data_IF_287462513687
#
_entry.id   IF_287462513687
#
_cell.length_a   1.000
_cell.length_b   1.000
_cell.length_c   1.000
_cell.angle_alpha   90.00
_cell.angle_beta   90.00
_cell.angle_gamma   90.00
#
_symmetry.space_group_name_H-M   'P 1'
#
loop_
_entity.id
_entity.type
_entity.pdbx_description
1 polymer ?
#
# COMPACT_ATOMS: atom_id res chain seq x y z
N UNK A 1 13.14 14.04 4.37
CA UNK A 1 12.02 12.95 3.94
C UNK A 1 12.21 11.24 4.01
N UNK A 2 11.71 10.77 4.20
CA UNK A 2 11.63 8.80 4.52
C UNK A 2 11.66 8.37 3.00
N UNK A 3 12.34 7.56 2.03
CA UNK A 3 11.66 6.99 0.74
C UNK A 3 11.45 5.67 1.40
N UNK A 4 9.93 4.99 0.59
CA UNK A 4 9.51 3.58 0.66
C UNK A 4 9.02 2.86 -0.70
N UNK A 5 9.19 1.62 -0.87
CA UNK A 5 9.44 1.09 -2.29
C UNK A 5 7.41 0.56 -2.02
N UNK A 6 6.90 0.77 -2.40
CA UNK A 6 5.51 0.01 -2.89
C UNK A 6 5.42 -0.88 -4.07
N UNK A 7 5.00 -2.35 -3.64
CA UNK A 7 5.09 -3.42 -4.45
C UNK A 7 3.86 -4.41 -4.49
N UNK A 8 3.32 -4.31 -5.59
CA UNK A 8 1.80 -5.42 -5.42
C UNK A 8 2.17 -6.70 -6.12
N UNK A 9 3.10 -7.13 -7.20
CA UNK A 9 3.03 -7.76 -8.17
C UNK A 9 2.21 -8.45 -8.74
N UNK A 10 2.06 -6.97 -9.75
CA UNK A 10 0.96 -6.99 -10.72
C UNK A 10 1.22 -8.39 -11.85
N UNK A 11 0.11 -8.87 -12.08
CA UNK A 11 0.51 -10.30 -13.45
C UNK A 11 -0.74 -9.62 -14.46
N UNK A 12 -0.28 -8.99 -15.73
CA UNK A 12 -1.41 -8.75 -16.97
C UNK A 12 -1.98 -10.08 -17.55
N UNK A 13 -0.67 -10.23 -17.68
CA UNK A 13 -0.91 -11.96 -18.92
C UNK A 13 -1.23 -13.28 -18.19
N UNK A 14 -1.70 -13.82 -18.87
CA UNK A 14 -1.60 -15.47 -17.57
C UNK A 14 -0.83 -15.98 -18.73
N UNK A 15 0.22 -16.00 -19.47
CA UNK A 15 1.50 -16.24 -19.98
C UNK A 15 2.61 -15.86 -18.99
N UNK A 16 2.59 -14.65 -18.27
CA UNK A 16 3.80 -14.28 -17.64
C UNK A 16 3.62 -15.10 -16.62
N UNK A 17 5.19 -15.68 -16.33
CA UNK A 17 5.27 -16.65 -15.09
C UNK A 17 4.92 -16.11 -13.51
N UNK A 18 4.19 -16.52 -12.93
CA UNK A 18 4.25 -16.10 -11.60
C UNK A 18 5.43 -16.48 -10.65
N UNK A 19 6.48 -17.64 -10.63
CA UNK A 19 8.06 -17.65 -10.58
C UNK A 19 8.38 -16.23 -10.37
N UNK A 20 8.79 -15.79 -12.03
CA UNK A 20 9.42 -15.28 -12.64
C UNK A 20 9.09 -13.46 -12.01
N UNK A 21 7.89 -13.41 -11.94
CA UNK A 21 7.29 -11.97 -11.25
C UNK A 21 7.64 -11.78 -9.46
N UNK A 22 7.36 -13.19 -9.14
CA UNK A 22 7.87 -13.14 -7.69
C UNK A 22 9.59 -12.77 -7.78
N UNK A 23 10.41 -13.22 -8.12
CA UNK A 23 11.85 -13.10 -8.45
C UNK A 23 12.25 -12.06 -8.85
N UNK A 24 11.52 -11.57 -9.75
CA UNK A 24 11.60 -9.88 -9.94
C UNK A 24 11.22 -9.02 -9.28
N UNK A 25 9.98 -9.37 -8.77
CA UNK A 25 9.61 -8.73 -6.77
C UNK A 25 11.14 -8.42 -6.25
N UNK A 26 11.02 -9.60 -6.14
CA UNK A 26 12.55 -9.82 -4.72
C UNK A 26 13.80 -8.68 -5.52
N UNK A 27 14.08 -8.84 -6.66
CA UNK A 27 15.32 -8.46 -6.87
C UNK A 27 15.01 -6.68 -6.46
N UNK A 28 13.99 -6.15 -6.73
CA UNK A 28 13.13 -4.64 -6.47
C UNK A 28 13.70 -4.41 -5.50
N UNK A 29 13.23 -5.55 -4.44
CA UNK A 29 13.01 -5.02 -3.31
C UNK A 29 14.21 -4.95 -2.20
N UNK A 30 15.42 -5.70 -3.06
CA UNK A 30 17.05 -5.66 -2.31
C UNK A 30 17.64 -4.93 -3.31
N UNK A 31 17.33 -4.31 -4.20
CA UNK A 31 17.80 -2.64 -4.38
C UNK A 31 17.05 -2.08 -3.75
N UNK A 32 16.05 -1.76 -3.20
CA UNK A 32 15.74 -0.72 -2.34
C UNK A 32 16.62 -1.23 -0.90
N UNK A 33 16.38 -2.49 -0.46
CA UNK A 33 17.48 -2.30 0.53
C UNK A 33 18.67 -1.65 0.87
N UNK A 34 19.39 -1.87 -0.71
CA UNK A 34 20.92 -1.95 -0.49
C UNK A 34 21.14 0.19 -0.92
N UNK A 35 20.04 0.58 -1.23
CA UNK A 35 20.00 1.83 -1.58
C UNK A 35 19.32 3.08 -0.39
N UNK A 36 18.99 2.63 0.59
CA UNK A 36 18.31 3.26 1.66
C UNK A 36 16.94 3.96 2.02
N UNK A 37 16.14 2.74 1.10
CA UNK A 37 15.22 3.08 1.31
C UNK A 37 14.85 2.65 2.59
N UNK A 38 13.66 3.01 3.43
CA UNK A 38 13.34 2.84 4.68
C UNK A 38 12.53 1.83 4.99
N UNK A 39 11.35 1.71 4.04
CA UNK A 39 10.47 0.85 4.18
C UNK A 39 9.96 0.06 2.49
N UNK A 40 9.71 -1.76 2.79
CA UNK A 40 9.12 -2.00 1.56
C UNK A 40 7.96 -2.12 2.46
N UNK A 41 6.84 -2.09 1.06
CA UNK A 41 5.34 -2.34 1.56
C UNK A 41 4.80 -3.13 0.70
N UNK A 42 4.40 -3.91 0.97
CA UNK A 42 3.72 -4.98 0.04
C UNK A 42 1.89 -5.34 0.47
N UNK A 43 1.14 -4.82 -0.51
CA UNK A 43 -0.42 -4.85 -0.28
C UNK A 43 -1.19 -6.41 -0.19
N UNK A 44 -2.52 -7.15 -0.08
CA UNK A 44 -3.19 -7.79 0.54
C UNK A 44 -4.46 -7.82 -1.06
N UNK A 45 -4.07 -8.76 -1.69
CA UNK A 45 -5.52 -9.06 -2.81
C UNK A 45 -5.68 -11.04 -3.08
N UNK A 46 -6.95 -11.01 -3.01
CA UNK A 46 -7.35 -12.09 -3.13
C UNK A 46 -8.32 -12.33 -4.49
N UNK A 47 -8.05 -13.78 -5.47
CA UNK A 47 -8.64 -14.42 -6.81
C UNK A 47 -8.27 -13.40 -7.78
N UNK A 48 -7.16 -12.28 -7.89
CA UNK A 48 -7.33 -11.76 -8.55
C UNK A 48 -6.05 -11.69 -9.28
N UNK A 49 -5.57 -11.68 -10.77
CA UNK A 49 -4.43 -11.56 -11.06
C UNK A 49 -3.73 -9.97 -10.89
N UNK A 50 -4.25 -9.25 -10.89
CA UNK A 50 -3.79 -7.36 -10.59
C UNK A 50 -2.87 -7.39 -9.80
N UNK A 51 -2.81 -8.03 -7.95
CA UNK A 51 -2.10 -8.41 -7.48
C UNK A 51 -2.14 -10.20 -6.99
N UNK A 52 -1.20 -10.64 -7.19
CA UNK A 52 -0.73 -11.98 -6.67
C UNK A 52 -0.08 -12.46 -5.44
N UNK A 53 -0.76 -11.27 -4.59
CA UNK A 53 -0.28 -11.16 -2.91
C UNK A 53 -1.30 -11.61 -2.30
N UNK A 54 -1.54 -12.94 -2.04
CA UNK A 54 -2.98 -13.00 -0.93
C UNK A 54 -2.46 -13.19 0.30
N UNK A 55 -1.21 -13.43 0.70
CA UNK A 55 -1.06 -12.93 2.18
C UNK A 55 0.62 -12.07 2.65
N UNK A 56 0.40 -10.79 2.28
CA UNK A 56 1.30 -10.21 2.36
C UNK A 56 2.37 -11.04 3.62
N UNK A 57 2.18 -11.56 4.39
CA UNK A 57 3.18 -11.57 5.74
C UNK A 57 4.09 -12.71 5.06
N UNK A 58 3.41 -13.70 3.95
CA UNK A 58 4.64 -14.64 3.57
C UNK A 58 5.56 -13.63 2.59
N UNK A 59 5.12 -12.99 1.90
CA UNK A 59 6.00 -12.15 1.55
C UNK A 59 7.34 -11.60 2.00
N UNK A 60 6.69 -11.15 3.43
CA UNK A 60 7.43 -10.20 4.18
C UNK A 60 8.01 -11.48 4.84
N UNK A 61 7.68 -12.19 5.08
CA UNK A 61 8.88 -13.06 5.73
C UNK A 61 9.91 -13.56 4.81
N UNK A 62 9.49 -13.90 3.54
CA UNK A 62 10.64 -14.64 2.42
C UNK A 62 11.60 -13.43 2.07
N UNK A 63 11.47 -11.81 2.19
CA UNK A 63 11.93 -10.71 2.17
C UNK A 63 12.92 -10.36 3.37
N UNK A 64 12.27 -10.93 4.65
CA UNK A 64 13.30 -10.69 5.84
C UNK A 64 14.75 -11.78 5.91
N UNK A 65 14.06 -12.54 4.96
CA UNK A 65 15.79 -13.48 4.56
C UNK A 65 16.48 -13.69 3.35
N UNK A 66 16.37 -11.84 2.93
CA UNK A 66 16.97 -11.93 1.81
C UNK A 66 17.25 -10.25 1.95
N UNK A 67 16.95 -9.74 2.95
CA UNK A 67 17.28 -8.23 3.17
C UNK A 67 17.94 -7.92 4.59
N UNK A 68 18.19 -6.85 4.47
CA UNK A 68 19.29 -6.59 5.87
C UNK A 68 18.34 -5.31 6.68
N UNK A 69 18.52 -4.48 5.56
CA UNK A 69 18.69 -2.87 6.29
C UNK A 69 16.95 -2.38 6.66
N UNK A 70 15.90 -2.41 5.30
CA UNK A 70 14.54 -1.90 5.41
C UNK A 70 13.55 -2.96 5.93
N UNK A 71 12.81 -2.02 6.49
CA UNK A 71 11.81 -2.54 7.56
C UNK A 71 10.41 -2.94 6.47
N UNK A 72 9.92 -3.63 7.25
CA UNK A 72 8.43 -4.66 6.00
C UNK A 72 7.14 -4.24 6.52
N UNK A 73 6.69 -3.65 5.49
CA UNK A 73 5.72 -3.08 5.89
C UNK A 73 4.18 -4.06 4.77
N UNK A 74 2.95 -4.01 5.75
CA UNK A 74 1.92 -4.61 4.83
C UNK A 74 1.25 -2.97 4.03
N UNK A 75 0.69 -2.86 3.22
CA UNK A 75 0.26 -1.92 2.60
C UNK A 75 -0.80 -2.49 1.15
N UNK A 76 -1.40 -2.71 1.97
CA UNK A 76 -2.34 -3.49 3.64
C UNK A 76 -2.59 -4.90 3.76
N UNK A 77 -3.10 -5.05 4.89
CA UNK A 77 -3.93 -5.66 5.55
C UNK A 77 -5.63 -5.69 5.21
N UNK A 78 -6.04 -6.40 4.66
CA UNK A 78 -7.76 -6.06 4.53
C UNK A 78 -8.50 -6.63 5.85
N UNK A 79 -8.57 -5.87 6.65
CA UNK A 79 -9.12 -6.00 8.22
C UNK A 79 -10.80 -7.25 7.82
N UNK A 80 -11.70 -6.84 7.19
CA UNK A 80 -13.09 -8.20 7.48
C UNK A 80 -12.15 -9.33 6.84
N UNK A 81 -10.92 -9.55 6.32
CA UNK A 81 -10.54 -11.03 5.76
C UNK A 81 -9.84 -11.67 7.23
N UNK A 82 -9.55 -10.99 7.99
CA UNK A 82 -8.40 -11.24 8.97
C UNK A 82 -9.68 -12.38 10.61
N UNK A 83 -9.54 -12.90 11.01
CA UNK A 83 -9.76 -12.67 12.25
C UNK A 83 -8.92 -12.19 13.34
N UNK A 84 -9.02 -11.32 14.44
CA UNK A 84 -8.07 -10.62 15.07
C UNK A 84 -6.88 -11.67 15.99
N UNK A 85 -7.26 -12.82 16.48
CA UNK A 85 -6.48 -13.90 16.88
C UNK A 85 -5.45 -14.37 15.98
N UNK A 86 -5.86 -14.37 14.77
CA UNK A 86 -5.15 -15.01 14.02
C UNK A 86 -3.72 -13.45 12.85
N UNK A 87 -4.60 -12.70 12.52
CA UNK A 87 -3.72 -11.42 12.80
C UNK A 87 -2.83 -11.12 13.50
N UNK A 88 -3.25 -11.19 15.04
CA UNK A 88 -2.09 -10.66 15.71
C UNK A 88 -1.07 -11.88 16.32
N UNK A 89 -1.41 -13.02 15.84
CA UNK A 89 -0.70 -14.03 16.02
C UNK A 89 0.61 -14.10 14.45
N UNK A 90 -0.06 -13.70 13.43
CA UNK A 90 0.95 -13.79 11.94
C UNK A 90 1.98 -12.76 11.81
N UNK A 91 1.06 -11.70 12.51
CA UNK A 91 1.78 -10.17 12.54
C UNK A 91 2.90 -10.45 13.89
N UNK A 92 3.03 -10.92 14.42
CA UNK A 92 3.76 -11.72 16.13
C UNK A 92 5.01 -12.22 15.31
N UNK A 93 4.57 -13.34 14.40
CA UNK A 93 5.83 -14.18 14.43
C UNK A 93 6.16 -13.56 13.16
N UNK A 94 5.70 -12.88 12.20
CA UNK A 94 6.47 -12.33 10.60
C UNK A 94 7.13 -10.93 11.60
N UNK A 95 7.04 -10.12 12.85
CA UNK A 95 7.92 -9.29 13.63
C UNK A 95 9.06 -10.33 13.97
N UNK A 96 8.78 -11.26 14.53
CA UNK A 96 9.98 -11.86 15.48
C UNK A 96 11.27 -12.25 14.47
N UNK A 97 10.69 -13.05 13.17
CA UNK A 97 11.33 -13.69 12.08
C UNK A 97 11.93 -12.23 11.34
N UNK A 98 11.72 -11.26 11.11
CA UNK A 98 12.51 -10.23 10.35
C UNK A 98 12.97 -9.46 11.72
N UNK A 99 13.33 -9.67 13.55
CA UNK A 99 14.02 -9.09 13.72
C UNK A 99 13.54 -7.64 14.34
N UNK A 100 12.26 -7.74 14.49
CA UNK A 100 11.61 -6.37 14.96
C UNK A 100 11.39 -5.36 13.68
N UNK A 101 11.21 -6.10 12.42
CA UNK A 101 11.18 -5.06 11.34
C UNK A 101 10.00 -4.68 10.55
N UNK A 102 8.93 -5.25 11.27
CA UNK A 102 7.56 -5.27 10.90
C UNK A 102 6.74 -3.43 11.07
N UNK A 103 6.44 -3.74 9.94
CA UNK A 103 5.26 -2.29 9.72
C UNK A 103 4.05 -3.01 9.40
N UNK A 104 3.15 -2.75 10.71
CA UNK A 104 1.90 -3.23 10.13
C UNK A 104 0.77 -1.89 9.82
N UNK A 105 0.39 -2.31 8.42
CA UNK A 105 -0.55 -1.25 7.47
C UNK A 105 -1.73 -2.56 7.67
N UNK A 106 -3.06 -1.65 7.87
CA UNK A 106 -4.42 -2.42 7.94
C UNK A 106 -5.67 -1.18 7.61
N UNK A 107 -6.32 -1.81 6.19
CA UNK A 107 -7.04 -1.41 5.81
C UNK A 107 -8.31 -1.74 5.81
N UNK A 108 -9.51 -1.05 5.66
CA UNK A 108 -11.06 -2.06 5.31
C UNK A 108 -11.09 -2.47 4.17
N UNK A 109 -10.49 -2.23 3.32
CA UNK A 109 -10.59 -2.88 1.70
C UNK A 109 -11.27 -1.64 0.72
N UNK A 110 -11.16 -1.95 -0.33
CA UNK A 110 -11.72 -1.47 -1.47
C UNK A 110 -13.02 -2.21 -2.52
N UNK A 111 -12.38 -3.61 -3.06
CA UNK A 111 -12.89 -4.16 -4.10
C UNK A 111 -14.60 -4.83 -3.78
N UNK A 112 -15.34 -4.95 -4.02
CA UNK A 112 -16.80 -5.55 -3.55
C UNK A 112 -16.20 -7.37 -4.23
N UNK A 113 -15.78 -7.08 -4.84
CA UNK A 113 -15.23 -8.51 -5.80
C UNK A 113 -14.31 -9.18 -4.87
N UNK A 114 -13.80 -8.94 -3.77
CA UNK A 114 -13.30 -9.91 -2.65
C UNK A 114 -13.77 -9.95 -1.57
N UNK A 115 -14.81 -8.76 -1.37
CA UNK A 115 -16.13 -9.51 -0.63
C UNK A 115 -17.01 -9.44 -0.53
N UNK A 116 -17.32 -9.96 -1.43
CA UNK A 116 -18.54 -11.07 -1.85
C UNK A 116 -17.97 -12.48 -1.82
N UNK A 117 -16.74 -13.03 -2.04
CA UNK A 117 -16.04 -13.86 -1.98
C UNK A 117 -15.31 -14.29 -0.72
N UNK A 118 -15.21 -13.38 0.10
CA UNK A 118 -14.45 -13.68 1.38
C UNK A 118 -14.43 -13.70 2.78
N UNK A 119 -15.52 -11.86 2.80
CA UNK A 119 -16.60 -11.62 3.41
C UNK A 119 -17.86 -11.46 3.32
N UNK A 120 -18.51 -12.43 2.56
CA UNK A 120 -19.84 -12.45 2.77
C UNK A 120 -20.89 -10.92 1.89
N UNK A 121 -20.06 -10.67 1.20
CA UNK A 121 -20.63 -9.42 0.65
C UNK A 121 -20.49 -8.48 1.42
N UNK A 122 -20.09 -7.91 2.30
CA UNK A 122 -19.54 -7.07 3.30
C UNK A 122 -19.90 -5.84 2.85
N UNK A 123 -20.87 -4.96 2.73
CA UNK A 123 -20.68 -3.68 2.64
C UNK A 123 -19.44 -2.87 3.24
N UNK A 124 -19.14 -1.80 1.91
CA UNK A 124 -17.38 -0.67 2.86
C UNK A 124 -17.94 -0.27 4.12
N UNK A 125 -19.21 0.05 4.78
CA UNK A 125 -19.42 0.98 6.16
C UNK A 125 -19.00 -0.19 7.21
N UNK A 126 -19.54 -1.45 7.03
CA UNK A 126 -19.55 -2.21 7.55
C UNK A 126 -18.02 -2.70 7.69
N UNK A 127 -17.56 -2.88 6.33
CA UNK A 127 -16.28 -3.40 6.30
C UNK A 127 -15.03 -2.39 7.02
N UNK A 128 -15.54 -0.72 7.20
CA UNK A 128 -14.47 0.31 8.05
C UNK A 128 -15.44 -0.41 9.36
N UNK A 129 -16.14 -0.46 10.07
CA UNK A 129 -16.16 -1.10 11.45
C UNK A 129 -15.36 -2.62 11.68
N UNK A 130 -15.37 -3.64 11.46
CA UNK A 130 -14.67 -4.12 11.34
C UNK A 130 -12.84 -3.80 11.63
N UNK A 131 -12.53 -2.77 10.56
CA UNK A 131 -11.31 -2.01 11.29
C UNK A 131 -11.40 -1.68 12.24
N UNK A 132 -12.29 -1.36 12.67
CA UNK A 132 -12.25 -0.34 13.88
C UNK A 132 -12.41 -1.12 15.20
N UNK A 133 -12.61 -2.29 15.19
CA UNK A 133 -12.99 -4.00 15.73
C UNK A 133 -11.61 -4.30 15.98
N UNK A 134 -11.06 -4.64 14.78
CA UNK A 134 -9.86 -4.88 14.89
C UNK A 134 -8.56 -4.78 15.13
N UNK A 135 -8.21 -3.79 15.09
CA UNK A 135 -6.97 -2.83 15.59
C UNK A 135 -6.94 -2.26 17.18
N UNK A 136 -7.99 -2.12 18.06
CA UNK A 136 -7.98 -1.99 20.01
C UNK A 136 -7.88 -4.05 19.73
N UNK A 137 -8.42 -4.71 19.17
CA UNK A 137 -8.36 -6.25 19.50
C UNK A 137 -7.28 -6.64 19.52
N UNK A 138 -6.18 -6.34 18.67
CA UNK A 138 -4.91 -7.10 18.16
C UNK A 138 -3.66 -6.54 19.19
N UNK A 139 -4.03 -5.39 19.55
CA UNK A 139 -3.62 -4.49 20.54
C UNK A 139 -3.68 -5.28 21.88
N UNK A 140 -4.87 -5.42 22.64
CA UNK A 140 -5.44 -6.10 23.43
C UNK A 140 -4.72 -7.65 23.75
N UNK A 141 -4.69 -8.03 22.66
CA UNK A 141 -4.00 -9.68 22.62
C UNK A 141 -2.70 -9.54 22.61
N UNK A 142 -1.80 -8.67 22.12
CA UNK A 142 -0.26 -8.45 22.30
C UNK A 142 -0.16 -8.39 23.84
N UNK A 143 -0.85 -7.68 24.82
CA UNK A 143 -0.45 -7.05 25.99
C UNK A 143 -1.07 -8.13 26.79
N UNK A 144 -1.70 -9.09 26.15
CA UNK A 144 -2.25 -9.82 27.79
C UNK A 144 -3.58 -10.25 27.45
N UNK A 145 -4.26 -11.28 27.87
CA UNK A 145 -5.50 -12.49 28.14
C UNK A 145 -6.71 -11.28 27.41
N UNK A 146 -7.19 -11.67 26.35
CA UNK A 146 -8.33 -10.48 25.88
C UNK A 146 -9.97 -11.50 25.68
N UNK A 147 -10.78 -11.00 25.55
CA UNK A 147 -12.11 -11.41 25.72
C UNK A 147 -12.60 -10.72 24.53
N UNK A 148 -12.91 -11.43 22.77
CA UNK A 148 -13.90 -10.45 22.09
C UNK A 148 -15.06 -10.66 22.34
N UNK A 149 -15.69 -9.63 21.91
CA UNK A 149 -16.90 -8.73 22.44
C UNK A 149 -18.05 -8.45 21.67
N UNK A 150 -17.16 -8.11 20.39
CA UNK A 150 -17.62 -7.33 19.10
C UNK A 150 -18.72 -7.74 18.33
N UNK A 151 -19.00 -6.75 17.32
CA UNK A 151 -20.00 -7.01 16.40
C UNK A 151 -19.87 -8.16 15.32
N UNK A 152 -18.29 -7.85 14.90
CA UNK A 152 -17.80 -8.67 13.78
C UNK A 152 -16.89 -10.29 14.46
N UNK A 153 -16.17 -9.65 15.07
CA UNK A 153 -15.39 -10.99 15.89
C UNK A 153 -15.84 -11.10 17.63
N UNK A 154 -16.61 -12.34 17.95
CA UNK A 154 -16.91 -13.25 19.51
C UNK A 154 -16.31 -13.75 19.70
N UNK A 155 -15.06 -13.68 21.23
CA UNK A 155 -14.51 -15.31 21.16
C UNK A 155 -14.16 -15.38 22.58
N UNK A 156 -14.00 -16.65 23.36
CA UNK A 156 -13.43 -16.34 24.40
C UNK A 156 -12.67 -15.67 24.88
N UNK A 157 -11.68 -15.71 25.99
CA UNK A 157 -10.91 -15.59 26.65
C UNK A 157 -9.43 -16.20 25.93
N UNK A 158 -8.84 -15.32 25.55
CA UNK A 158 -7.68 -15.98 24.84
C UNK A 158 -6.31 -14.75 24.86
N UNK A 159 -5.22 -14.81 24.18
CA UNK A 159 -4.11 -13.91 24.07
C UNK A 159 -3.35 -14.61 22.73
N UNK A 160 -2.50 -13.47 22.27
CA UNK A 160 -1.85 -13.67 20.90
C UNK A 160 -0.50 -14.71 21.50
N UNK A 161 -0.26 -15.38 20.80
CA UNK A 161 0.83 -16.27 21.14
C UNK A 161 1.34 -16.82 19.76
N UNK A 162 2.75 -16.23 19.36
CA UNK A 162 3.70 -15.51 20.43
C UNK A 162 3.03 -14.43 20.38
N UNK A 163 4.26 -13.54 21.26
CA UNK A 163 3.85 -11.94 21.51
C UNK A 163 5.30 -11.56 20.52
N UNK A 164 4.64 -9.90 19.53
CA UNK A 164 5.80 -9.49 19.04
C UNK A 164 7.06 -9.36 19.66
N UNK A 165 8.08 -9.02 18.60
CA UNK A 165 9.43 -8.64 19.58
C UNK A 165 9.75 -7.50 19.76
N UNK A 166 8.85 -6.20 19.07
CA UNK A 166 8.77 -4.93 19.47
C UNK A 166 7.80 -4.62 19.92
N UNK A 167 8.29 -3.73 21.24
CA UNK A 167 7.89 -2.74 22.48
C UNK A 167 6.92 -1.59 22.25
N UNK A 168 5.57 -1.45 22.47
CA UNK A 168 4.62 -1.76 23.23
C UNK A 168 4.25 -2.88 21.90
N UNK A 169 4.35 -2.94 20.39
CA UNK A 169 3.97 -3.67 19.18
C UNK A 169 4.80 -2.76 18.10
N UNK A 170 4.68 -3.98 16.89
CA UNK A 170 4.76 -3.27 15.55
C UNK A 170 3.92 -1.78 15.90
N UNK A 171 4.52 -1.11 14.80
CA UNK A 171 4.07 0.36 14.40
C UNK A 171 2.66 -0.08 13.47
N UNK A 172 1.72 0.22 13.98
CA UNK A 172 0.45 0.37 13.34
C UNK A 172 0.26 1.40 12.00
N UNK A 173 -0.36 1.15 11.02
CA UNK A 173 -0.43 2.17 9.97
C UNK A 173 -2.13 2.43 9.07
N UNK A 174 -2.45 2.98 9.48
CA UNK A 174 -3.74 2.90 8.83
C UNK A 174 -4.23 3.85 7.45
N UNK A 175 -4.70 3.13 6.07
CA UNK A 175 -4.80 3.18 5.52
C UNK A 175 -6.08 4.75 5.43
N UNK A 176 -6.18 5.76 5.09
CA UNK A 176 -7.21 7.02 5.25
C UNK A 176 -7.00 7.32 4.33
N UNK A 177 -8.60 7.95 3.94
CA UNK A 177 -8.67 8.89 2.36
C UNK A 177 -10.11 10.09 3.26
N UNK A 178 -10.67 9.44 4.26
CA UNK A 178 -11.72 10.51 4.62
C UNK A 178 -11.43 10.80 6.22
N UNK A 179 -11.94 11.99 6.64
CA UNK A 179 -11.77 12.72 8.17
C UNK A 179 -12.25 11.61 8.74
N UNK A 180 -12.80 10.54 9.25
CA UNK A 180 -13.23 9.63 10.17
C UNK A 180 -11.94 8.00 10.49
N UNK A 181 -11.54 8.35 9.31
CA UNK A 181 -10.16 7.43 9.29
C UNK A 181 -9.48 7.93 9.75
N UNK A 182 -8.83 9.32 9.36
CA UNK A 182 -7.78 9.83 9.78
C UNK A 182 -7.76 10.12 11.72
N UNK A 183 -9.22 10.25 12.19
CA UNK A 183 -9.71 10.58 13.44
C UNK A 183 -9.60 9.43 14.15
N UNK A 184 -9.65 8.12 13.32
CA UNK A 184 -9.67 6.73 14.22
C UNK A 184 -8.15 6.70 14.11
N UNK A 185 -7.49 6.55 13.26
CA UNK A 185 -5.90 6.39 13.17
C UNK A 185 -5.32 7.11 14.58
N UNK A 186 -5.27 8.62 14.69
CA UNK A 186 -4.49 9.50 15.81
C UNK A 186 -5.64 8.68 16.76
N UNK A 187 -7.07 8.29 17.33
CA UNK A 187 -7.17 8.05 18.12
C UNK A 187 -6.54 6.91 18.91
N UNK A 188 -6.27 5.95 18.35
CA UNK A 188 -5.42 4.68 18.47
C UNK A 188 -4.20 5.01 18.21
N UNK A 189 -3.71 6.17 18.13
CA UNK A 189 -1.95 6.12 18.07
C UNK A 189 -1.09 5.58 16.81
N UNK A 190 -2.22 5.28 15.90
CA UNK A 190 -1.45 4.73 14.63
C UNK A 190 -1.43 5.70 14.07
N UNK A 191 0.02 5.58 12.78
CA UNK A 191 0.89 6.28 12.20
C UNK A 191 -0.21 5.93 10.66
N UNK A 192 -0.75 6.76 9.49
CA UNK A 192 -1.41 7.18 8.65
C UNK A 192 -0.86 7.19 7.24
N UNK A 193 -1.03 5.97 6.47
CA UNK A 193 -1.19 5.98 4.97
C UNK A 193 -2.00 6.39 4.00
N UNK A 194 -1.85 7.18 3.03
CA UNK A 194 -2.71 7.90 2.11
C UNK A 194 -2.02 7.30 0.68
N UNK A 195 -3.18 7.65 0.00
CA UNK A 195 -2.38 7.05 -1.54
C UNK A 195 -3.90 8.70 -2.33
N UNK A 196 -3.46 9.53 -3.01
CA UNK A 196 -4.64 10.37 -4.17
C UNK A 196 -4.67 9.89 -5.01
N UNK A 197 -4.35 8.22 -5.52
CA UNK A 197 -4.32 7.10 -6.69
C UNK A 197 -4.39 8.52 -7.74
N UNK A 198 -5.47 8.12 -9.32
CA UNK A 198 -5.04 9.53 -10.33
C UNK A 198 -5.26 10.55 -9.80
N UNK A 199 -5.55 10.80 -8.43
CA UNK A 199 -6.00 12.48 -8.48
C UNK A 199 -4.51 13.17 -8.49
N UNK A 200 -4.52 14.07 -8.52
CA UNK A 200 -3.70 15.29 -8.50
C UNK A 200 -3.02 15.61 -7.04
N UNK A 201 -2.35 16.79 -7.13
CA UNK A 201 -1.73 17.58 -5.77
C UNK A 201 -2.71 18.33 -5.45
N UNK A 202 -3.78 18.40 -5.45
CA UNK A 202 -4.97 18.70 -4.56
C UNK A 202 -5.75 17.68 -4.10
N UNK A 203 -5.56 16.53 -4.21
CA UNK A 203 -5.60 15.80 -3.16
C UNK A 203 -4.80 15.28 -2.57
N UNK A 204 -3.71 15.27 -2.56
CA UNK A 204 -2.36 15.31 -1.76
C UNK A 204 -2.40 16.50 -0.56
N UNK A 205 -2.98 17.39 -1.05
CA UNK A 205 -2.66 18.68 -0.37
C UNK A 205 -4.30 18.68 0.64
N UNK A 206 -5.45 17.73 0.28
CA UNK A 206 -6.56 17.39 0.82
C UNK A 206 -6.42 16.24 2.15
N UNK A 207 -5.37 15.50 1.89
CA UNK A 207 -5.19 14.23 2.27
C UNK A 207 -4.59 14.46 3.95
N UNK A 208 -3.48 15.63 3.76
CA UNK A 208 -2.63 16.51 4.88
C UNK A 208 -3.52 17.18 5.38
N UNK A 209 -4.77 18.04 4.95
CA UNK A 209 -5.52 18.86 5.69
C UNK A 209 -6.36 18.39 6.45
N UNK A 210 -6.73 17.00 6.49
CA UNK A 210 -7.47 15.67 6.82
C UNK A 210 -6.58 15.68 8.30
N UNK A 211 -5.85 15.30 8.11
CA UNK A 211 -4.31 14.82 8.97
C UNK A 211 -4.20 15.92 9.78
N UNK A 212 -4.20 17.15 9.48
CA UNK A 212 -4.09 18.35 10.65
C UNK A 212 -4.54 18.16 11.44
N UNK A 213 -6.04 18.26 10.69
CA UNK A 213 -7.72 18.71 11.62
C UNK A 213 -7.35 17.66 12.50
N UNK A 214 -7.37 15.97 12.25
CA UNK A 214 -7.45 15.00 13.02
C UNK A 214 -6.25 15.23 14.33
N UNK A 215 -4.70 15.38 13.93
CA UNK A 215 -4.25 15.92 14.75
C UNK A 215 -4.28 16.93 15.91
N UNK A 216 -5.13 17.98 15.37
CA UNK A 216 -5.51 19.52 16.36
C UNK A 216 -6.59 18.44 17.00
N UNK A 217 -7.65 17.59 16.58
CA UNK A 217 -8.83 16.93 17.58
C UNK A 217 -8.35 16.11 18.31
N UNK A 218 -6.70 15.34 18.43
CA UNK A 218 -6.62 14.64 19.09
C UNK A 218 -5.04 15.21 19.80
N UNK A 219 -5.22 16.39 20.09
CA UNK A 219 -3.54 17.17 20.42
C UNK A 219 -2.78 16.63 21.98
N UNK A 220 -3.74 15.36 22.26
CA UNK A 220 -3.02 14.90 23.46
C UNK A 220 -1.90 13.59 23.19
N UNK A 221 -2.68 13.41 21.83
CA UNK A 221 -1.68 11.98 21.12
C UNK A 221 -0.37 12.53 20.63
N UNK A 222 0.70 12.14 20.72
CA UNK A 222 1.78 12.59 20.32
C UNK A 222 1.80 12.30 18.62
N UNK A 223 1.75 13.21 17.48
CA UNK A 223 1.76 13.28 15.97
C UNK A 223 2.24 12.37 15.61
N UNK A 224 1.42 11.14 15.06
CA UNK A 224 1.91 10.03 14.57
C UNK A 224 2.91 10.80 12.87
N UNK A 225 3.16 9.02 12.37
CA UNK A 225 3.71 9.88 11.17
C UNK A 225 2.47 9.28 9.53
N UNK A 226 3.23 10.37 8.73
CA UNK A 226 1.91 9.94 7.75
C UNK A 226 2.92 9.72 6.04
N UNK A 227 2.45 8.73 5.77
CA UNK A 227 3.39 8.57 4.66
C UNK A 227 2.16 8.96 3.45
N UNK A 228 3.06 9.25 1.89
CA UNK A 228 1.85 9.62 0.45
C UNK A 228 2.55 8.37 -0.28
N UNK A 229 1.65 7.47 -0.80
CA UNK A 229 1.72 6.37 -2.10
C UNK A 229 1.73 7.05 -3.17
N UNK A 230 2.50 7.19 -3.96
CA UNK A 230 2.28 8.00 -5.39
C UNK A 230 2.96 6.73 -6.93
N UNK A 231 1.88 6.94 -7.16
CA UNK A 231 2.94 5.92 -8.93
C UNK A 231 4.03 6.90 -9.27
N UNK A 232 4.89 6.32 -9.64
CA UNK A 232 6.20 7.14 -9.66
C UNK A 232 6.96 6.62 -11.04
N UNK A 233 7.29 7.27 -11.49
CA UNK A 233 7.77 6.82 -12.89
C UNK A 233 8.86 8.30 -13.40
N UNK A 234 10.37 8.04 -13.30
CA UNK A 234 11.49 8.85 -13.81
C UNK A 234 12.42 8.09 -15.01
N UNK A 235 12.37 9.20 -15.94
CA UNK A 235 13.11 8.98 -17.50
C UNK A 235 13.96 9.80 -17.47
N UNK A 236 15.00 9.88 -18.47
CA UNK A 236 15.77 11.23 -18.97
C UNK A 236 15.24 11.39 -20.23
N UNK A 237 14.35 10.63 -21.36
CA UNK A 237 13.70 11.27 -22.65
C UNK A 237 12.43 11.47 -22.58
N UNK A 238 11.90 12.84 -23.31
CA UNK A 238 10.86 12.89 -23.33
C UNK A 238 9.67 11.61 -24.16
N UNK A 239 10.18 10.43 -24.86
CA UNK A 239 9.81 9.51 -25.24
C UNK A 239 9.39 8.33 -24.04
N UNK A 240 10.51 8.07 -23.51
CA UNK A 240 9.99 7.44 -22.30
C UNK A 240 9.18 7.56 -21.41
N UNK A 241 9.19 9.38 -20.71
CA UNK A 241 8.05 10.04 -20.13
C UNK A 241 6.72 9.65 -20.79
N UNK A 242 6.49 9.58 -21.93
CA UNK A 242 5.69 9.62 -22.82
C UNK A 242 5.13 8.60 -22.62
N UNK A 243 6.13 7.12 -22.85
CA UNK A 243 5.68 5.85 -22.98
C UNK A 243 4.89 5.53 -21.64
N UNK A 244 5.50 5.60 -20.28
CA UNK A 244 5.57 5.73 -18.49
C UNK A 244 4.07 6.09 -18.90
N UNK A 245 3.59 7.03 -19.04
CA UNK A 245 2.43 7.91 -18.91
C UNK A 245 1.20 7.04 -19.21
N UNK A 246 1.78 6.28 -20.38
CA UNK A 246 0.95 5.67 -21.57
C UNK A 246 0.52 3.86 -20.31
N UNK A 247 1.67 3.47 -20.27
CA UNK A 247 1.73 2.72 -19.06
C UNK A 247 0.80 2.65 -17.75
N UNK A 248 0.69 3.66 -17.08
CA UNK A 248 0.43 4.60 -16.24
C UNK A 248 -1.29 4.30 -16.23
N UNK A 249 -1.14 5.00 -17.29
CA UNK A 249 -2.99 5.01 -17.45
C UNK A 249 -3.67 3.43 -17.82
N UNK A 250 -2.91 2.66 -18.31
CA UNK A 250 -3.31 1.27 -18.90
C UNK A 250 -3.67 1.06 -17.45
N UNK A 251 -2.54 0.74 -16.51
CA UNK A 251 -2.91 0.47 -14.75
C UNK A 251 -4.43 1.07 -14.60
N UNK A 252 -4.11 1.99 -14.34
CA UNK A 252 -5.44 3.09 -14.10
C UNK A 252 -6.78 2.63 -14.59
N UNK A 253 -6.43 2.45 -15.61
CA UNK A 253 -7.82 1.40 -16.89
C UNK A 253 -8.12 0.06 -15.83
N UNK A 254 -7.44 -0.95 -16.13
CA UNK A 254 -7.35 -2.18 -15.12
C UNK A 254 -7.91 -2.12 -13.74
N UNK A 255 -7.37 -0.93 -12.74
CA UNK A 255 -7.71 -0.75 -11.61
C UNK A 255 -9.30 -0.31 -11.81
N UNK A 256 -9.42 0.64 -12.44
CA UNK A 256 -10.80 0.96 -12.52
C UNK A 256 -12.19 -0.36 -12.24
N UNK A 257 -11.51 -1.04 -13.86
CA UNK A 257 -12.26 -1.95 -14.05
C UNK A 257 -12.82 -3.25 -13.24
N UNK A 258 -11.65 -3.82 -12.39
CA UNK A 258 -11.68 -4.12 -11.13
C UNK A 258 -12.25 -3.62 -10.01
N UNK A 259 -12.36 -2.44 -9.96
CA UNK A 259 -12.96 -1.86 -8.85
C UNK A 259 -14.71 -1.75 -9.03
N UNK A 260 -15.18 -1.55 -10.39
CA UNK A 260 -16.34 -1.57 -10.66
C UNK A 260 -16.85 -2.67 -10.87
N UNK A 261 -16.06 -3.90 -11.11
CA UNK A 261 -16.71 -5.79 -11.00
C UNK A 261 -18.06 -5.54 -11.95
N UNK A 262 -17.62 -5.10 -13.05
CA UNK A 262 -18.84 -5.10 -13.50
C UNK A 262 -18.68 -6.38 -15.18
N UNK A 263 -16.81 -6.49 -15.52
CA UNK A 263 -16.83 -7.90 -16.33
C UNK A 263 -16.63 -9.09 -15.83
N UNK A 264 -16.72 -10.01 -16.93
CA UNK A 264 -16.19 -11.45 -16.86
C UNK A 264 -14.50 -11.72 -16.25
N UNK A 265 -14.76 -12.43 -15.36
CA UNK A 265 -13.46 -12.25 -14.39
C UNK A 265 -13.26 -13.98 -14.72
N UNK A 266 -12.58 -14.45 -15.87
CA UNK A 266 -11.96 -16.06 -16.07
C UNK A 266 -10.07 -16.30 -15.24
N UNK A 267 -10.32 -17.10 -14.49
CA UNK A 267 -9.08 -17.84 -13.77
C UNK A 267 -8.22 -16.53 -13.00
N UNK A 268 -8.92 -15.50 -12.64
CA UNK A 268 -8.40 -14.25 -12.00
C UNK A 268 -7.73 -13.17 -12.75
N UNK A 269 -8.55 -13.40 -13.97
CA UNK A 269 -8.04 -12.27 -14.86
C UNK A 269 -9.15 -11.76 -15.39
N UNK A 270 -9.34 -10.63 -15.17
CA UNK A 270 -10.30 -9.61 -15.87
C UNK A 270 -10.28 -9.84 -17.27
N UNK A 271 -11.68 -9.70 -17.94
CA UNK A 271 -11.77 -9.72 -19.44
C UNK A 271 -10.99 -8.38 -19.81
N UNK A 272 -9.68 -8.38 -20.92
CA UNK A 272 -9.17 -6.97 -21.73
C UNK A 272 -10.04 -6.06 -21.87
N UNK A 273 -9.41 -5.00 -21.44
CA UNK A 273 -9.88 -3.76 -22.07
C UNK A 273 -9.25 -3.65 -23.77
N UNK A 274 -9.89 -3.22 -24.60
CA UNK A 274 -9.90 -3.03 -25.88
C UNK A 274 -9.34 -1.24 -25.76
N UNK A 275 -8.29 -1.13 -26.51
CA UNK A 275 -7.68 0.53 -26.78
C UNK A 275 -9.02 1.54 -26.94
N UNK A 276 -10.53 1.33 -27.73
CA UNK A 276 -10.98 1.98 -27.53
C UNK A 276 -11.99 2.21 -26.01
N UNK A 277 -12.14 1.27 -25.57
CA UNK A 277 -12.54 0.93 -24.31
C UNK A 277 -11.50 1.83 -23.02
N UNK A 278 -10.47 2.21 -22.86
CA UNK A 278 -9.41 2.67 -22.56
C UNK A 278 -9.31 4.14 -22.47
N UNK A 279 -9.43 4.88 -24.23
CA UNK A 279 -9.43 5.89 -24.55
C UNK A 279 -11.08 6.90 -24.19
N UNK A 280 -11.88 5.88 -24.05
CA UNK A 280 -13.23 6.48 -23.10
C UNK A 280 -12.92 6.67 -21.77
N UNK A 281 -11.90 6.22 -20.98
CA UNK A 281 -11.22 6.60 -19.66
C UNK A 281 -11.00 8.15 -19.38
N UNK A 282 -11.46 8.98 -19.61
CA UNK A 282 -10.75 10.37 -19.86
C UNK A 282 -9.67 10.65 -18.61
N UNK A 283 -10.62 9.99 -17.38
CA UNK A 283 -10.46 10.78 -16.21
C UNK A 283 -8.25 9.48 -16.04
N UNK A 284 -8.40 8.59 -16.95
CA UNK A 284 -6.98 7.78 -16.91
C UNK A 284 -6.04 7.87 -17.95
N UNK A 285 -6.68 9.17 -18.83
CA UNK A 285 -6.14 9.44 -20.03
C UNK A 285 -4.60 9.53 -19.91
N UNK A 286 -3.25 9.28 -20.72
CA UNK A 286 -2.18 9.26 -20.69
C UNK A 286 -1.89 10.52 -20.38
N UNK A 287 -2.34 11.93 -20.64
CA UNK A 287 -2.21 13.48 -19.98
C UNK A 287 -2.65 12.86 -18.58
N UNK A 288 -3.43 12.81 -17.86
CA UNK A 288 -3.98 13.24 -16.65
C UNK A 288 -2.96 12.31 -15.51
N UNK A 289 -2.69 11.29 -16.43
CA UNK A 289 -1.47 10.75 -15.67
C UNK A 289 -0.38 11.17 -15.37
N UNK A 290 0.52 11.60 -16.53
CA UNK A 290 1.41 12.23 -16.34
C UNK A 290 1.40 13.76 -15.50
N UNK A 291 0.10 14.43 -15.74
CA UNK A 291 0.00 15.33 -14.69
C UNK A 291 -0.54 14.92 -13.00
N UNK A 292 -0.78 14.11 -12.56
CA UNK A 292 -1.45 13.74 -11.61
C UNK A 292 -0.83 12.61 -10.91
N UNK A 293 0.51 11.81 -11.37
CA UNK A 293 1.14 10.83 -10.94
C UNK A 293 2.66 11.37 -10.96
N UNK A 294 3.39 10.93 -10.25
CA UNK A 294 5.05 11.46 -10.14
C UNK A 294 5.27 10.80 -11.52
N UNK A 295 5.54 11.31 -12.72
CA UNK A 295 6.03 11.17 -13.97
C UNK A 295 6.95 12.22 -14.62
N UNK A 296 8.08 11.65 -14.99
CA UNK A 296 9.06 13.15 -15.72
C UNK A 296 10.56 12.69 -15.36
N UNK A 297 11.53 13.94 -15.75
CA UNK A 297 12.70 13.52 -15.11
C UNK A 297 13.22 13.69 -14.00
N UNK A 298 14.58 13.53 -13.69
CA UNK A 298 14.97 13.39 -12.29
C UNK A 298 14.47 14.82 -11.75
N UNK A 299 14.60 15.87 -12.45
CA UNK A 299 14.50 17.12 -11.96
C UNK A 299 12.79 17.52 -11.54
N UNK A 300 11.76 17.20 -12.42
CA UNK A 300 10.52 17.38 -12.64
C UNK A 300 9.85 16.53 -11.33
N UNK A 301 10.34 15.59 -11.00
CA UNK A 301 9.81 14.40 -9.92
C UNK A 301 10.81 15.01 -8.14
N UNK A 302 11.60 15.61 -8.51
CA UNK A 302 12.18 16.12 -7.46
C UNK A 302 11.24 17.57 -6.89
N UNK A 303 10.67 18.37 -7.93
CA UNK A 303 10.13 19.25 -7.46
C UNK A 303 8.61 18.92 -7.18
N UNK A 304 8.41 17.32 -7.80
CA UNK A 304 6.59 17.31 -7.31
C UNK A 304 7.02 16.86 -5.88
N UNK A 305 7.46 15.98 -5.73
CA UNK A 305 8.31 15.35 -3.95
C UNK A 305 8.59 16.44 -3.10
N UNK A 306 9.27 17.61 -3.61
CA UNK A 306 9.47 18.77 -3.04
C UNK A 306 7.77 19.44 -2.04
N UNK A 307 6.94 19.07 -2.53
CA UNK A 307 5.28 19.73 -2.76
C UNK A 307 5.10 19.07 -1.27
N UNK A 308 5.24 17.25 -1.22
CA UNK A 308 4.85 16.45 0.03
C UNK A 308 5.62 16.81 0.69
N UNK A 309 7.01 16.88 0.76
CA UNK A 309 7.97 17.77 1.95
C UNK A 309 7.73 18.60 2.71
N UNK A 310 6.98 19.51 1.66
CA UNK A 310 6.94 20.93 2.14
C UNK A 310 5.68 21.09 3.06
N UNK A 311 4.36 20.28 2.67
CA UNK A 311 3.48 19.77 3.12
C UNK A 311 3.36 19.28 4.42
N UNK A 312 4.93 18.73 4.96
CA UNK A 312 4.86 17.80 6.36
C UNK A 312 4.62 16.47 5.96
N UNK A 313 4.72 15.55 4.98
CA UNK A 313 4.69 14.34 4.70
C UNK A 313 5.94 13.61 5.44
N UNK A 314 6.03 12.37 5.89
CA UNK A 314 7.22 12.27 6.74
C UNK A 314 7.85 10.91 5.77
N UNK A 315 6.69 10.30 4.98
CA UNK A 315 7.27 9.49 4.24
C UNK A 315 6.92 9.42 2.73
N UNK A 316 7.67 9.67 1.91
CA UNK A 316 7.24 9.15 0.56
C UNK A 316 7.31 7.69 -0.16
N UNK A 317 6.67 7.01 -0.68
CA UNK A 317 6.29 5.67 -1.22
C UNK A 317 5.76 5.63 -2.31
N UNK A 318 7.08 5.21 -3.16
CA UNK A 318 7.34 5.08 -4.78
C UNK A 318 6.58 3.63 -4.95
N UNK A 319 5.51 3.94 -5.62
CA UNK A 319 4.85 2.67 -6.35
C UNK A 319 5.11 2.16 -7.81
N UNK A 320 5.33 1.02 -7.65
CA UNK A 320 6.70 1.04 -8.96
C UNK A 320 5.31 -0.11 -9.43
N UNK A 321 4.54 -0.58 -9.68
CA UNK A 321 3.29 -0.98 -10.25
C UNK A 321 2.15 -0.43 -11.04
N UNK A 322 3.23 -0.52 -12.41
CA UNK A 322 2.60 0.70 -13.44
C UNK A 322 2.32 -0.37 -15.32
N UNK A 323 2.00 -1.22 -15.10
CA UNK A 323 1.63 -2.33 -16.16
C UNK A 323 3.39 -2.06 -17.83
N UNK A 324 4.43 -1.80 -16.95
CA UNK A 324 5.45 -1.32 -17.27
C UNK A 324 6.17 -3.34 -17.29
N UNK A 325 7.04 -3.62 -18.07
CA UNK A 325 8.20 -4.53 -18.29
C UNK A 325 9.03 -4.65 -16.82
N UNK A 326 9.77 -5.64 -16.56
CA UNK A 326 10.73 -5.17 -15.29
C UNK A 326 11.96 -4.32 -15.66
N UNK A 327 12.76 -4.81 -16.75
CA UNK A 327 13.96 -3.83 -17.46
C UNK A 327 13.22 -2.03 -17.00
N UNK A 328 12.50 -1.26 -17.49
CA UNK A 328 11.99 -0.77 -17.19
C UNK A 328 11.54 0.14 -15.87
N UNK A 329 11.08 -0.83 -14.99
CA UNK A 329 10.79 -0.49 -13.48
C UNK A 329 12.07 -0.38 -13.30
N UNK A 330 12.89 -1.43 -13.41
CA UNK A 330 14.28 -1.24 -12.63
C UNK A 330 14.92 -0.09 -13.05
N UNK A 331 15.01 0.07 -14.13
CA UNK A 331 15.35 1.56 -15.09
C UNK A 331 15.36 3.13 -13.93
N UNK A 332 13.93 3.20 -14.18
CA UNK A 332 13.18 3.58 -13.18
C UNK A 332 13.51 4.20 -11.75
N UNK A 333 13.36 2.87 -11.51
CA UNK A 333 14.03 2.84 -9.76
C UNK A 333 15.22 3.62 -9.45
N UNK A 334 16.54 3.08 -10.65
CA UNK A 334 17.68 2.74 -10.27
C UNK A 334 18.00 5.01 -9.79
N UNK A 335 17.44 5.61 -11.79
CA UNK A 335 17.65 6.95 -11.55
C UNK A 335 16.85 7.57 -10.12
N UNK A 336 15.75 7.29 -9.96
CA UNK A 336 15.20 7.69 -8.57
C UNK A 336 15.89 7.42 -7.64
N UNK A 337 17.13 6.27 -7.28
CA UNK A 337 18.07 6.14 -6.32
C UNK A 337 19.04 7.29 -6.50
N UNK A 338 19.34 7.51 -8.33
CA UNK A 338 20.77 8.10 -8.34
C UNK A 338 20.54 9.46 -8.21
N UNK A 339 19.75 9.53 -9.04
CA UNK A 339 19.14 11.56 -9.26
C UNK A 339 18.42 12.15 -8.63
N UNK A 340 17.11 11.25 -7.92
CA UNK A 340 16.29 11.99 -7.17
C UNK A 340 16.28 12.08 -5.77
N UNK A 341 16.44 11.21 -4.97
CA UNK A 341 16.57 10.91 -3.45
C UNK A 341 17.84 11.82 -2.89
N UNK A 342 19.12 11.88 -3.76
CA UNK A 342 20.20 12.43 -3.06
C UNK A 342 19.52 14.29 -2.70
N UNK A 343 18.69 14.45 -3.25
CA UNK A 343 17.93 15.83 -2.99
C UNK A 343 16.90 16.01 -1.95
N UNK A 344 16.65 14.99 -1.12
CA UNK A 344 15.86 15.19 0.19
C UNK A 344 17.01 14.26 1.28
N UNK A 345 18.22 14.32 0.96
CA UNK A 345 19.57 14.34 2.22
C UNK A 345 19.94 15.30 2.77
#
# INVERSE_FOLDING_TARGET
MDFSLFAHMERIDEEQSQKKLYEEFIELCQIADRSGFKTIWNGEHHGMNFTIAPNPFVNLVDLANKTENVRLGTGTIVAPFWHPIKLAEEAAMTDIISDGRLELGIARGAYSFEYDRLANGIDPFSAGNALREIVPAIKALWRGDYVGDGEHWSFPKTTSSPKPQQTPHPPIWIAARDQNSHDFALKEGCNVQVTPLWLGDEEVISLMEKFNIACKTHEETKRPKIMVLRHTFVAETEEEISQGAKDISRFYCYFGAWFKNERPIEQGLIERLTEEEMAKLEMYSPENMRKNSIIGSPEEVINRIKLCENLGYDEYSYWIDSSMDFETKKKSLQLFIDKVMPAFN
#
